data_IF_836328758182
#
_entry.id   IF_836328758182
#
_cell.length_a   1.000
_cell.length_b   1.000
_cell.length_c   1.000
_cell.angle_alpha   90.00
_cell.angle_beta   90.00
_cell.angle_gamma   90.00
#
_symmetry.space_group_name_H-M   'P 1'
#
loop_
_entity.id
_entity.type
_entity.pdbx_description
1 polymer ?
#
# COMPACT_ATOMS: atom_id res chain seq x y z
N UNK A 1 21.02 -28.58 2.05
CA UNK A 1 20.26 -28.01 2.60
C UNK A 1 19.77 -26.75 1.60
N UNK A 2 18.87 -26.52 0.78
CA UNK A 2 18.17 -25.30 0.15
C UNK A 2 17.55 -24.24 1.28
N UNK A 3 18.24 -23.30 2.26
CA UNK A 3 17.65 -22.03 2.36
C UNK A 3 16.61 -21.78 1.42
N UNK A 4 15.32 -22.36 1.57
CA UNK A 4 14.28 -21.42 0.62
C UNK A 4 14.50 -20.08 1.40
N UNK A 5 14.83 -18.91 0.25
CA UNK A 5 14.72 -17.57 1.04
C UNK A 5 13.34 -17.01 1.01
N UNK A 6 12.91 -17.15 1.76
CA UNK A 6 11.40 -16.47 2.33
C UNK A 6 11.78 -15.05 2.08
N UNK A 7 12.25 -14.28 2.19
CA UNK A 7 12.90 -12.73 1.74
C UNK A 7 11.88 -12.52 0.29
N UNK A 8 12.57 -13.06 -0.44
CA UNK A 8 11.06 -12.70 -2.39
C UNK A 8 10.15 -12.68 -1.75
N UNK A 9 9.37 -13.66 -0.27
CA UNK A 9 7.55 -13.81 -0.63
C UNK A 9 7.45 -12.75 0.57
N UNK A 10 8.52 -12.57 1.57
CA UNK A 10 8.07 -11.14 2.55
C UNK A 10 7.93 -9.91 1.92
N UNK A 11 8.86 -9.37 1.13
CA UNK A 11 9.03 -8.56 0.42
C UNK A 11 8.06 -8.49 -1.34
N UNK A 12 7.71 -9.03 -1.74
CA UNK A 12 6.86 -9.10 -3.05
C UNK A 12 5.75 -9.70 -2.83
N UNK A 13 5.18 -9.94 -2.27
CA UNK A 13 3.69 -10.63 -1.90
C UNK A 13 2.88 -8.93 -1.41
N UNK A 14 3.41 -8.16 -0.90
CA UNK A 14 2.26 -6.78 -0.31
C UNK A 14 2.68 -6.26 -1.65
N UNK A 15 3.38 -6.15 -2.83
CA UNK A 15 3.15 -5.71 -4.12
C UNK A 15 2.29 -6.03 -4.73
N UNK A 16 1.65 -7.66 -4.95
CA UNK A 16 0.64 -8.15 -5.65
C UNK A 16 -0.76 -7.68 -5.36
N UNK A 17 -0.15 -7.83 -3.66
CA UNK A 17 -2.27 -7.41 -3.34
C UNK A 17 -2.76 -6.34 -3.66
N UNK A 18 -1.13 -5.07 -3.32
CA UNK A 18 -1.91 -3.54 -3.61
C UNK A 18 -2.27 -3.09 -4.55
N UNK A 19 -1.34 -3.78 -5.69
CA UNK A 19 -1.74 -3.63 -7.16
C UNK A 19 -2.63 -3.82 -7.47
N UNK A 20 -3.15 -5.41 -7.21
CA UNK A 20 -4.12 -5.82 -7.43
C UNK A 20 -6.02 -5.20 -7.21
N UNK A 21 -5.38 -4.88 -5.73
CA UNK A 21 -6.63 -4.14 -4.88
C UNK A 21 -6.65 -2.41 -5.61
N UNK A 22 -5.41 -2.02 -5.95
CA UNK A 22 -5.94 -0.93 -6.99
C UNK A 22 -6.78 -1.10 -7.94
N UNK A 23 -6.75 -2.29 -8.85
CA UNK A 23 -6.94 -2.60 -10.05
C UNK A 23 -8.64 -2.70 -10.26
N UNK A 24 -8.93 -3.55 -8.44
CA UNK A 24 -10.48 -3.57 -7.90
C UNK A 24 -11.07 -2.39 -7.38
N UNK A 25 -10.32 -1.17 -6.95
CA UNK A 25 -10.88 0.29 -6.54
C UNK A 25 -11.15 1.02 -8.04
N UNK A 26 -10.19 0.86 -8.77
CA UNK A 26 -10.39 1.60 -10.16
C UNK A 26 -11.59 0.72 -11.30
N UNK A 27 -11.31 -0.42 -11.54
CA UNK A 27 -12.19 -1.13 -12.26
C UNK A 27 -13.56 -1.18 -11.64
N UNK A 28 -14.35 0.01 -11.52
CA UNK A 28 -15.51 -0.50 -10.64
C UNK A 28 -17.24 -0.87 -11.83
N UNK A 29 -16.53 -1.68 -12.58
CA UNK A 29 -17.90 -2.03 -13.68
C UNK A 29 -19.24 -2.30 -12.35
N UNK A 30 -20.17 -2.70 -12.66
CA UNK A 30 -21.41 -2.17 -12.24
C UNK A 30 -22.22 -3.32 -11.88
N UNK A 31 -21.33 -4.93 -12.43
CA UNK A 31 -21.92 -6.17 -12.77
C UNK A 31 -21.11 -6.56 -11.58
N UNK A 32 -19.64 -6.05 -11.67
CA UNK A 32 -19.24 -6.34 -9.86
C UNK A 32 -19.18 -5.81 -8.88
N UNK A 33 -19.95 -4.28 -8.32
CA UNK A 33 -19.66 -3.42 -7.47
C UNK A 33 -20.77 -4.01 -6.79
N UNK A 34 -21.88 -4.38 -7.61
CA UNK A 34 -23.44 -5.12 -6.97
C UNK A 34 -23.43 -6.61 -6.00
N UNK A 35 -21.82 -7.48 -6.02
CA UNK A 35 -21.85 -8.56 -5.47
C UNK A 35 -21.16 -7.72 -4.33
N UNK A 36 -21.21 -8.56 -3.14
CA UNK A 36 -20.78 -8.10 -1.87
C UNK A 36 -19.44 -8.58 -1.38
N UNK A 37 -19.10 -9.85 -2.40
CA UNK A 37 -17.77 -10.61 -3.01
C UNK A 37 -16.74 -9.18 -3.17
N UNK A 38 -17.22 -8.94 -3.82
CA UNK A 38 -16.64 -7.69 -4.39
C UNK A 38 -15.71 -6.58 -3.36
N UNK A 39 -16.53 -6.28 -2.48
CA UNK A 39 -16.05 -5.16 -1.39
C UNK A 39 -15.13 -5.81 -0.56
N UNK A 40 -15.18 -7.28 -0.08
CA UNK A 40 -14.41 -7.67 0.93
C UNK A 40 -13.48 -8.48 0.66
N UNK A 41 -13.30 -8.91 -0.83
CA UNK A 41 -11.78 -9.16 -2.03
C UNK A 41 -10.84 -7.78 -1.83
N UNK A 42 -12.07 -6.71 -2.16
CA UNK A 42 -10.76 -5.55 -2.11
C UNK A 42 -10.32 -5.43 -0.66
N UNK A 43 -11.18 -5.17 0.29
CA UNK A 43 -10.62 -5.47 1.64
C UNK A 43 -9.78 -5.86 1.79
N UNK A 44 -10.09 -7.12 1.63
CA UNK A 44 -8.99 -7.95 2.52
C UNK A 44 -7.20 -7.77 2.05
N UNK A 45 -7.38 -8.24 0.37
CA UNK A 45 -6.30 -7.86 -0.45
C UNK A 45 -5.79 -6.55 0.08
N UNK A 46 -6.36 -5.51 0.52
CA UNK A 46 -5.39 -4.34 1.03
C UNK A 46 -5.16 -4.27 2.02
N UNK A 47 -5.91 -4.79 2.58
CA UNK A 47 -5.76 -4.91 4.52
C UNK A 47 -4.17 -5.79 4.63
N UNK A 48 -4.38 -6.97 4.04
CA UNK A 48 -3.09 -7.84 4.09
C UNK A 48 -2.21 -7.06 3.51
N UNK A 49 -2.30 -6.71 2.09
CA UNK A 49 -1.04 -5.89 1.69
C UNK A 49 -0.91 -5.18 2.71
N UNK A 50 -1.28 -3.81 3.07
CA UNK A 50 -0.62 -3.09 4.25
C UNK A 50 0.52 -3.52 5.56
N UNK A 51 -0.69 -4.80 6.05
CA UNK A 51 -0.16 -5.39 7.06
C UNK A 51 1.35 -5.86 6.38
N UNK A 52 1.60 -6.64 5.56
CA UNK A 52 2.95 -6.96 4.84
C UNK A 52 3.90 -6.00 4.54
N UNK A 53 3.50 -4.90 3.97
CA UNK A 53 3.75 -3.54 3.48
C UNK A 53 4.50 -3.28 4.57
N UNK A 54 4.30 -3.11 5.68
CA UNK A 54 4.80 -2.79 7.07
C UNK A 54 5.90 -3.77 7.58
N UNK A 55 5.56 -5.02 7.15
CA UNK A 55 6.39 -6.13 7.49
C UNK A 55 8.06 -6.05 6.52
N UNK A 56 7.52 -5.42 5.39
CA UNK A 56 8.48 -5.18 4.11
C UNK A 56 9.35 -4.09 4.85
N UNK A 57 8.35 -3.17 5.24
CA UNK A 57 9.45 -1.91 5.48
C UNK A 57 10.55 -1.66 6.52
N UNK A 58 10.33 -2.25 7.64
CA UNK A 58 11.01 -2.88 9.12
C UNK A 58 12.34 -3.76 8.50
N UNK A 59 11.89 -4.70 7.32
CA UNK A 59 13.06 -5.49 7.39
C UNK A 59 14.16 -4.95 6.17
N UNK A 60 13.18 -3.52 5.38
CA UNK A 60 14.26 -2.85 4.06
C UNK A 60 14.82 -1.70 5.19
N UNK A 61 14.52 -1.27 6.57
CA UNK A 61 15.17 -0.45 7.20
C UNK A 61 16.62 -0.72 7.80
N UNK A 62 16.50 -1.63 7.85
CA UNK A 62 17.41 -2.39 9.26
C UNK A 62 18.71 -2.74 7.82
N UNK A 63 18.06 -3.45 6.73
CA UNK A 63 19.46 -3.45 5.71
C UNK A 63 19.76 -2.03 4.86
N UNK A 64 19.10 -1.46 4.76
CA UNK A 64 19.46 -0.14 4.47
C UNK A 64 21.13 0.28 5.68
N UNK A 65 21.00 0.05 6.99
CA UNK A 65 22.26 0.35 7.69
C UNK A 65 23.19 -0.14 7.24
N UNK A 66 23.42 -1.20 6.59
CA UNK A 66 24.40 -1.93 5.79
C UNK A 66 25.30 -1.22 4.86
N UNK A 67 24.73 -0.40 4.23
CA UNK A 67 24.67 0.30 2.95
C UNK A 67 25.38 2.06 3.37
N UNK A 68 25.53 1.94 4.57
CA UNK A 68 25.46 3.43 4.98
C UNK A 68 27.48 3.93 4.41
N UNK A 69 27.50 5.19 3.77
CA UNK A 69 28.89 5.61 3.44
C UNK A 69 29.05 4.84 1.74
N UNK A 70 28.18 4.27 1.21
CA UNK A 70 28.15 3.78 -0.53
C UNK A 70 27.83 4.94 -1.24
N UNK A 71 27.74 4.83 -2.70
CA UNK A 71 26.70 5.70 -3.54
C UNK A 71 25.96 5.70 -3.57
N UNK A 72 25.35 4.33 -3.28
CA UNK A 72 23.91 3.60 -3.24
C UNK A 72 22.90 4.23 -2.65
N UNK A 73 23.33 5.00 -1.38
CA UNK A 73 22.53 5.73 0.25
C UNK A 73 21.39 6.62 -0.81
N UNK A 74 21.56 7.25 -1.35
CA UNK A 74 20.74 8.14 -1.91
C UNK A 74 19.39 7.19 -2.82
N UNK A 75 19.82 6.46 -3.57
CA UNK A 75 18.83 5.60 -4.20
C UNK A 75 18.02 4.94 -3.36
N UNK A 76 18.67 4.31 -1.51
CA UNK A 76 17.88 3.98 -0.67
C UNK A 76 17.25 4.45 -0.38
N UNK A 77 17.47 5.69 0.14
CA UNK A 77 16.32 7.08 0.75
C UNK A 77 15.40 7.25 -0.80
N UNK A 78 15.65 7.59 -1.51
CA UNK A 78 14.37 7.94 -2.07
C UNK A 78 13.81 6.51 -2.43
N UNK A 79 13.65 5.23 -2.17
CA UNK A 79 13.46 4.14 -2.18
C UNK A 79 12.49 4.18 -0.92
N UNK A 80 12.75 4.22 -0.03
CA UNK A 80 12.07 4.22 1.57
C UNK A 80 11.21 5.42 1.48
N UNK A 81 11.92 6.62 0.87
CA UNK A 81 10.12 7.64 1.02
C UNK A 81 9.40 7.28 0.11
N UNK A 82 9.55 6.64 -1.21
CA UNK A 82 8.22 6.31 -1.92
C UNK A 82 7.56 4.85 -1.01
N UNK A 83 8.38 3.74 -0.81
CA UNK A 83 7.80 3.10 0.03
C UNK A 83 6.34 3.21 0.87
N UNK A 84 7.16 4.23 2.39
CA UNK A 84 6.65 4.60 2.78
C UNK A 84 5.19 5.86 2.15
N UNK A 85 5.30 6.92 0.83
CA UNK A 85 4.26 7.40 0.72
C UNK A 85 3.39 6.09 0.50
N UNK A 86 4.02 5.09 -0.52
CA UNK A 86 2.86 4.08 -1.22
C UNK A 86 2.12 3.34 0.09
N UNK A 87 2.93 2.86 0.81
CA UNK A 87 2.07 2.33 2.64
C UNK A 87 1.21 3.75 3.20
N UNK A 88 1.41 5.05 3.18
CA UNK A 88 0.45 6.15 3.84
C UNK A 88 -1.21 5.80 2.87
N UNK A 89 -0.57 5.84 1.54
CA UNK A 89 -1.64 6.03 0.45
C UNK A 89 -2.53 4.66 0.94
N UNK A 90 -2.15 3.85 0.55
CA UNK A 90 -3.09 2.48 1.13
C UNK A 90 -3.18 2.20 2.27
N UNK A 91 -2.47 3.07 3.36
CA UNK A 91 -2.94 2.21 4.95
C UNK A 91 -4.06 3.38 5.17
N UNK A 92 -4.58 4.62 4.25
CA UNK A 92 -5.90 4.98 4.31
C UNK A 92 -6.71 4.40 3.86
N UNK A 93 -6.48 3.77 2.77
CA UNK A 93 -7.67 3.41 1.75
C UNK A 93 -8.28 1.88 3.00
N UNK A 94 -6.87 1.31 3.71
CA UNK A 94 -7.28 0.07 4.42
C UNK A 94 -7.95 0.45 5.53
N UNK A 95 -7.77 1.56 6.44
CA UNK A 95 -8.39 2.16 7.40
C UNK A 95 -10.15 2.37 6.61
N UNK A 96 -10.39 3.01 6.05
CA UNK A 96 -11.66 3.84 5.39
C UNK A 96 -12.25 2.23 4.82
N UNK A 97 -11.52 1.09 4.29
CA UNK A 97 -12.29 0.10 3.80
C UNK A 97 -12.80 -0.85 5.18
N UNK A 98 -11.70 -0.93 5.72
CA UNK A 98 -11.89 -1.20 7.57
C UNK A 98 -13.10 -0.89 8.03
N UNK A 99 -13.59 0.66 8.27
CA UNK A 99 -14.21 1.50 8.47
C UNK A 99 -15.65 1.11 8.05
N UNK A 100 -15.64 1.34 6.74
CA UNK A 100 -17.24 0.64 6.17
C UNK A 100 -17.53 -1.00 5.92
N UNK A 101 -16.21 -1.79 6.72
CA UNK A 101 -16.64 -2.77 6.47
C UNK A 101 -17.47 -3.61 8.48
N UNK A 102 -16.51 -2.64 8.77
CA UNK A 102 -17.19 -2.99 10.32
C UNK A 102 -19.00 -2.33 10.53
N UNK A 103 -18.99 -0.82 9.79
CA UNK A 103 -20.46 -0.67 9.43
C UNK A 103 -21.21 -1.68 9.21
N UNK A 104 -20.96 -2.17 7.69
CA UNK A 104 -21.87 -3.25 6.81
C UNK A 104 -21.84 -4.52 7.92
N UNK A 105 -21.17 -4.93 8.90
CA UNK A 105 -21.21 -5.70 9.91
C UNK A 105 -22.35 -5.80 10.37
N UNK A 106 -22.80 -4.07 10.78
CA UNK A 106 -23.63 -3.82 12.15
C UNK A 106 -22.57 -2.62 12.80
N UNK A 107 -21.94 -2.32 12.69
CA UNK A 107 -21.20 -1.25 13.60
C UNK A 107 -21.05 -1.88 14.27
N UNK A 108 -20.47 -0.79 15.50
CA UNK A 108 -20.23 -1.40 17.21
C UNK A 108 -21.57 -1.43 17.71
N UNK A 109 -21.52 -2.74 17.81
CA UNK A 109 -22.34 -3.28 18.89
C UNK A 109 -23.32 -2.88 19.78
N UNK A 110 -23.95 -2.81 21.02
CA UNK A 110 -24.95 -2.37 21.97
C UNK A 110 -24.03 -2.50 22.93
N UNK A 111 -23.12 -3.19 22.92
CA UNK A 111 -22.43 -3.94 24.20
C UNK A 111 -21.34 -2.55 24.34
N UNK A 112 -21.09 -1.85 23.27
CA UNK A 112 -20.13 -0.64 23.96
C UNK A 112 -20.51 0.50 24.54
N UNK A 113 -20.31 1.33 25.31
CA UNK A 113 -20.19 2.72 26.20
C UNK A 113 -20.73 3.67 25.12
N UNK A 114 -21.86 4.37 26.05
CA UNK A 114 -22.42 5.58 24.38
C UNK A 114 -21.44 6.62 24.16
N UNK A 115 -20.29 7.03 24.98
CA UNK A 115 -19.01 7.86 24.23
C UNK A 115 -18.63 7.23 23.07
N UNK A 116 -18.26 6.05 23.13
CA UNK A 116 -17.68 5.34 22.19
C UNK A 116 -18.89 5.15 20.60
N UNK A 117 -19.98 4.76 20.94
CA UNK A 117 -20.83 4.83 20.10
C UNK A 117 -20.64 6.46 19.09
N UNK A 118 -21.08 7.39 20.42
CA UNK A 118 -21.04 8.29 19.54
C UNK A 118 -20.10 8.76 19.02
N UNK A 119 -18.62 8.71 19.10
CA UNK A 119 -17.36 8.75 18.74
C UNK A 119 -17.28 8.18 16.93
N UNK A 120 -17.66 6.27 17.24
CA UNK A 120 -17.57 5.64 16.01
C UNK A 120 -19.31 6.60 14.78
N UNK A 121 -20.36 6.70 15.37
CA UNK A 121 -20.93 7.85 14.38
C UNK A 121 -20.28 8.91 13.82
N UNK A 122 -19.60 9.77 14.34
CA UNK A 122 -18.83 10.94 14.13
C UNK A 122 -17.71 10.55 12.91
N UNK A 123 -17.02 9.35 13.29
CA UNK A 123 -15.93 8.87 12.26
C UNK A 123 -16.12 8.41 11.11
N UNK A 124 -17.28 7.65 11.61
CA UNK A 124 -18.24 6.56 9.96
C UNK A 124 -18.89 7.67 9.55
N UNK A 125 -19.14 9.22 9.82
CA UNK A 125 -19.88 10.15 8.88
C UNK A 125 -18.28 10.76 8.46
N UNK A 126 -17.88 11.26 8.87
CA UNK A 126 -16.63 12.00 7.84
C UNK A 126 -15.92 10.92 7.21
N UNK A 127 -16.13 9.83 7.06
CA UNK A 127 -15.08 8.65 6.53
C UNK A 127 -16.22 8.42 4.93
N UNK A 128 -17.33 8.95 5.34
CA UNK A 128 -17.79 8.63 4.09
C UNK A 128 -17.88 10.15 3.32
N UNK A 129 -17.41 10.61 3.89
CA UNK A 129 -17.73 12.15 3.34
C UNK A 129 -16.31 12.60 2.54
N UNK A 130 -15.15 12.40 3.44
CA UNK A 130 -13.65 12.62 2.94
C UNK A 130 -13.25 11.30 1.73
N UNK A 131 -13.55 10.38 1.78
CA UNK A 131 -13.18 8.80 1.21
C UNK A 131 -14.14 8.56 0.46
N UNK A 132 -14.98 9.80 -0.54
CA UNK A 132 -15.40 9.05 -1.77
C UNK A 132 -14.82 8.70 -2.90
N UNK A 133 -16.20 7.95 -3.65
CA UNK A 133 -15.26 7.19 -4.33
C UNK A 133 -14.14 8.02 -5.31
N UNK A 134 -14.26 8.85 -6.15
CA UNK A 134 -12.96 9.35 -6.92
C UNK A 134 -11.75 9.82 -5.54
N UNK A 135 -12.19 10.40 -4.64
CA UNK A 135 -10.98 10.39 -3.94
C UNK A 135 -10.11 8.71 -3.24
N UNK A 136 -10.80 8.04 -3.29
CA UNK A 136 -10.42 6.49 -3.23
C UNK A 136 -9.77 6.13 -4.55
N UNK A 137 -10.18 6.60 -5.78
CA UNK A 137 -9.34 6.20 -6.58
C UNK A 137 -7.97 6.87 -6.92
N UNK A 138 -7.84 8.25 -7.04
CA UNK A 138 -7.68 8.90 -7.00
C UNK A 138 -6.06 8.27 -5.49
N UNK A 139 -6.61 8.43 -4.50
CA UNK A 139 -5.62 7.70 -4.00
C UNK A 139 -4.62 6.20 -4.28
N UNK A 140 -5.83 5.50 -4.40
CA UNK A 140 -5.20 4.03 -4.65
C UNK A 140 -4.22 4.47 -6.10
N UNK A 141 -4.43 5.09 -6.94
CA UNK A 141 -3.86 5.74 -7.87
C UNK A 141 -1.97 5.78 -8.00
N UNK A 142 -2.14 6.62 -6.71
CA UNK A 142 -1.48 7.16 -6.14
C UNK A 142 -0.59 6.35 -5.04
N UNK A 143 -0.98 5.97 -4.38
CA UNK A 143 0.17 4.85 -3.86
C UNK A 143 0.33 3.88 -5.10
N UNK A 144 -0.21 2.83 -6.36
CA UNK A 144 0.01 2.64 -7.30
C UNK A 144 1.28 3.27 -7.60
N UNK A 145 0.99 4.35 -7.94
CA UNK A 145 2.82 5.49 -8.98
C UNK A 145 3.64 5.13 -7.73
N UNK A 146 3.51 5.49 -6.44
CA UNK A 146 4.78 5.23 -5.47
C UNK A 146 5.07 3.87 -5.34
N UNK A 147 4.14 2.86 -5.31
CA UNK A 147 4.98 1.38 -5.59
C UNK A 147 5.68 1.27 -6.86
N UNK A 148 5.41 1.47 -7.85
CA UNK A 148 6.19 1.30 -9.43
C UNK A 148 7.61 1.72 -9.14
N UNK A 149 7.44 3.07 -8.70
CA UNK A 149 8.60 4.18 -8.22
C UNK A 149 9.41 2.94 -7.24
N UNK A 150 9.02 2.52 -5.94
CA UNK A 150 9.89 1.55 -5.36
C UNK A 150 10.60 0.49 -6.27
N UNK A 151 9.43 -0.48 -6.69
CA UNK A 151 10.05 -1.45 -7.40
C UNK A 151 11.02 -1.13 -8.27
N UNK A 152 10.38 -0.07 -9.04
CA UNK A 152 12.16 0.16 -9.82
C UNK A 152 13.37 0.64 -9.47
N UNK A 153 12.98 1.65 -8.43
CA UNK A 153 14.57 2.46 -7.29
C UNK A 153 14.52 0.47 -6.56
N UNK A 154 14.35 -0.26 -6.20
CA UNK A 154 14.32 -1.64 -6.19
C UNK A 154 15.28 -2.46 -6.75
N UNK A 155 15.09 -2.88 -8.41
CA UNK A 155 15.75 -2.86 -9.41
C UNK A 155 16.74 -2.69 -9.28
N UNK A 156 17.04 -1.02 -9.19
CA UNK A 156 18.26 -0.30 -9.60
C UNK A 156 19.28 -0.70 -8.17
N UNK A 157 18.76 -0.85 -7.04
CA UNK A 157 19.55 -1.51 -6.04
C UNK A 157 20.21 -2.52 -6.22
N UNK A 158 19.58 -3.46 -6.99
CA UNK A 158 20.28 -4.99 -7.00
C UNK A 158 21.00 -4.89 -8.51
N UNK A 159 20.71 -4.65 -9.57
CA UNK A 159 20.81 -4.91 -10.57
C UNK A 159 21.67 -3.37 -11.17
N UNK A 160 21.66 -2.61 -10.24
CA UNK A 160 22.39 -1.35 -11.45
C UNK A 160 21.05 -0.31 -11.97
N UNK A 161 21.28 0.89 -12.38
CA UNK A 161 20.16 2.10 -12.82
C UNK A 161 20.17 1.86 -14.55
N UNK A 162 20.71 0.80 -14.94
CA UNK A 162 21.09 0.64 -16.34
C UNK A 162 20.37 -0.64 -16.79
N UNK A 163 19.44 -1.50 -16.06
CA UNK A 163 18.92 -2.53 -16.33
C UNK A 163 17.78 -2.73 -17.42
N UNK A 164 17.28 -1.56 -17.15
CA UNK A 164 16.10 -1.25 -18.49
C UNK A 164 15.59 0.00 -18.49
N UNK A 165 14.90 0.71 -19.85
CA UNK A 165 14.92 2.20 -19.89
C UNK A 165 14.03 2.82 -18.95
N UNK A 166 12.97 1.89 -18.30
CA UNK A 166 12.03 2.65 -17.25
C UNK A 166 12.58 2.20 -15.70
N UNK A 167 13.37 1.85 -15.60
CA UNK A 167 13.91 1.97 -14.15
C UNK A 167 15.05 3.40 -14.40
N UNK A 168 16.30 3.16 -15.81
CA UNK A 168 16.97 4.11 -15.85
C UNK A 168 16.33 5.79 -15.85
N UNK A 169 15.14 5.97 -16.38
CA UNK A 169 14.70 7.05 -16.53
C UNK A 169 13.73 7.02 -14.88
N UNK A 170 13.59 6.25 -13.65
CA UNK A 170 13.29 6.76 -12.21
C UNK A 170 14.18 7.10 -11.64
N UNK A 171 15.06 6.31 -12.32
CA UNK A 171 16.56 6.65 -11.05
C UNK A 171 17.15 8.43 -11.83
N UNK A 172 17.15 8.49 -13.17
CA UNK A 172 17.32 9.86 -13.26
C UNK A 172 16.60 10.94 -12.91
N UNK A 173 15.14 10.76 -12.45
CA UNK A 173 14.56 11.84 -12.14
C UNK A 173 14.34 12.01 -10.63
N UNK A 174 14.62 11.08 -10.03
CA UNK A 174 14.61 10.90 -8.61
C UNK A 174 15.77 11.04 -7.83
N UNK A 175 16.94 10.45 -8.73
CA UNK A 175 18.10 10.22 -7.66
C UNK A 175 18.72 11.23 -8.04
N UNK A 176 18.93 11.65 -9.55
CA UNK A 176 19.79 12.68 -10.78
C UNK A 176 21.19 11.71 -10.63
N UNK A 177 21.23 11.19 -12.13
CA UNK A 177 22.60 10.73 -12.49
C UNK A 177 22.59 11.04 -13.98
#
# INVERSE_FOLDING_TARGET
MTTYDLHPLVVHFPIAFLSFATVLEVVRLKILTRQEWYFYTKAVLLIVGVLWGFASLQTGEGAARLYQGTSIVQTIAVHSLFANLSLIAYGMLAASLLLEWIGRSGGLGPKFPRPILRTWAVISHVERRIFSVPVRMILSLMGLACLMIVGALGASIVYGPEIDPAVSLIHRIFVGQ
#
